data_IF_284444319970
#
_entry.id   IF_284444319970
#
_cell.length_a   1.000
_cell.length_b   1.000
_cell.length_c   1.000
_cell.angle_alpha   90.00
_cell.angle_beta   90.00
_cell.angle_gamma   90.00
#
_symmetry.space_group_name_H-M   'P 1'
#
loop_
_entity.id
_entity.type
_entity.pdbx_description
1 polymer ?
#
# COMPACT_ATOMS: atom_id res chain seq x y z
N UNK A 1 4.41 12.53 6.56
CA UNK A 1 2.71 12.24 6.52
C UNK A 1 2.21 12.61 7.84
N UNK A 2 2.00 13.67 8.41
CA UNK A 2 1.25 13.91 9.25
C UNK A 2 0.10 13.17 9.69
N UNK A 3 -0.30 12.27 10.85
CA UNK A 3 -1.79 11.66 11.19
C UNK A 3 -2.22 10.47 10.18
N UNK A 4 -1.48 10.17 9.21
CA UNK A 4 -1.74 9.37 8.31
C UNK A 4 -1.84 7.85 9.19
N UNK A 5 -2.85 7.46 9.74
CA UNK A 5 -3.53 6.21 10.47
C UNK A 5 -4.35 5.26 9.35
N UNK A 6 -4.11 4.04 9.54
CA UNK A 6 -5.30 2.59 9.27
C UNK A 6 -5.44 1.47 10.24
N UNK A 7 -6.50 1.24 10.09
CA UNK A 7 -7.04 0.54 10.39
C UNK A 7 -6.43 -1.30 10.53
N UNK A 8 -6.32 -1.81 8.44
CA UNK A 8 -5.55 -2.56 8.36
C UNK A 8 -4.60 -2.20 7.72
N UNK A 9 -3.73 -2.84 8.87
CA UNK A 9 -2.05 -2.96 8.84
C UNK A 9 -1.66 -4.76 7.99
N UNK A 10 -2.06 -5.84 7.90
CA UNK A 10 -2.11 -6.74 7.15
C UNK A 10 -1.84 -6.70 5.31
N UNK A 11 -2.58 -5.60 4.71
CA UNK A 11 -2.78 -5.10 3.50
C UNK A 11 -2.06 -3.29 3.60
N UNK A 12 -1.25 -3.37 2.34
CA UNK A 12 -0.81 -1.93 2.12
C UNK A 12 -1.79 -0.59 1.48
N UNK A 13 -1.87 0.31 1.45
CA UNK A 13 -2.78 1.01 0.77
C UNK A 13 -2.55 0.71 -0.84
N UNK A 14 -1.51 0.47 -1.58
CA UNK A 14 -1.27 0.09 -3.08
C UNK A 14 -1.43 -1.48 -3.46
N UNK A 15 -1.79 -2.18 -2.23
CA UNK A 15 -2.62 -3.47 -2.20
C UNK A 15 -0.94 -4.66 -2.14
N UNK A 16 0.28 -3.99 -1.06
CA UNK A 16 0.94 -5.23 -0.70
C UNK A 16 0.45 -5.37 0.27
N UNK A 17 0.75 -7.14 0.11
CA UNK A 17 0.06 -7.94 1.47
C UNK A 17 1.48 -8.21 2.29
N UNK A 18 1.53 -6.81 3.45
CA UNK A 18 2.14 -6.91 4.64
C UNK A 18 2.36 -8.25 5.11
N UNK A 19 1.21 -8.92 5.64
CA UNK A 19 1.20 -9.77 6.33
C UNK A 19 2.23 -10.69 6.10
N UNK A 20 2.69 -11.04 4.63
CA UNK A 20 3.26 -11.86 4.35
C UNK A 20 5.20 -11.11 4.00
N UNK A 21 5.21 -9.53 4.91
CA UNK A 21 6.56 -8.88 4.06
C UNK A 21 7.33 -9.15 5.01
N UNK A 22 8.58 -9.83 4.89
CA UNK A 22 9.60 -9.98 6.03
C UNK A 22 9.87 -8.73 7.08
N UNK A 23 9.95 -7.44 6.94
CA UNK A 23 10.12 -6.61 7.24
C UNK A 23 9.30 -6.07 8.47
N UNK A 24 7.71 -6.65 7.80
CA UNK A 24 6.56 -6.35 8.73
C UNK A 24 7.02 -7.37 9.52
N UNK A 25 6.95 -8.73 9.68
CA UNK A 25 7.25 -9.79 10.78
C UNK A 25 8.08 -9.35 11.37
N UNK A 26 9.29 -9.18 11.16
CA UNK A 26 10.49 -8.77 11.81
C UNK A 26 10.27 -7.45 12.80
N UNK A 27 9.12 -6.49 12.54
CA UNK A 27 8.99 -5.26 13.54
C UNK A 27 9.65 -4.54 12.92
N UNK A 28 10.84 -4.27 11.51
CA UNK A 28 11.42 -3.48 10.83
C UNK A 28 10.14 -2.32 10.20
N UNK A 29 9.24 -2.70 10.00
CA UNK A 29 8.29 -2.04 9.11
C UNK A 29 6.73 -1.82 9.88
N UNK A 30 6.23 -1.12 10.16
CA UNK A 30 5.15 -0.73 10.78
C UNK A 30 3.79 -0.81 10.15
N UNK A 31 4.21 -0.78 8.84
CA UNK A 31 3.08 -1.40 7.81
C UNK A 31 2.41 0.29 7.40
N UNK A 32 1.50 0.03 6.53
CA UNK A 32 1.25 1.25 6.15
C UNK A 32 0.58 1.19 7.04
N UNK A 33 0.85 3.64 7.32
CA UNK A 33 -0.34 3.66 8.01
C UNK A 33 -0.33 3.20 9.87
N UNK A 34 1.20 2.61 10.18
CA UNK A 34 0.90 1.64 10.83
C UNK A 34 1.70 2.52 12.58
N UNK A 35 2.43 3.61 12.03
CA UNK A 35 3.54 4.43 12.61
C UNK A 35 4.44 5.14 11.93
N UNK A 36 5.64 5.70 12.25
CA UNK A 36 5.85 6.56 11.49
C UNK A 36 6.79 6.19 10.36
N UNK A 37 7.16 4.65 9.85
CA UNK A 37 7.37 3.91 8.50
C UNK A 37 7.75 4.55 7.57
N UNK A 38 7.56 4.77 6.14
CA UNK A 38 7.83 5.57 5.15
C UNK A 38 6.94 6.91 4.85
N UNK A 39 7.27 8.01 5.23
CA UNK A 39 7.10 9.00 5.68
C UNK A 39 7.54 10.11 4.37
N UNK A 40 7.70 9.38 3.26
CA UNK A 40 7.86 9.98 1.79
C UNK A 40 7.07 9.99 1.25
N UNK A 41 6.10 8.30 1.00
CA UNK A 41 5.63 7.78 0.46
C UNK A 41 4.34 8.87 -0.86
N UNK A 42 4.65 8.93 -1.81
CA UNK A 42 3.89 9.65 -2.93
C UNK A 42 2.38 9.10 -2.99
N UNK A 43 2.04 7.57 -2.64
CA UNK A 43 1.00 6.92 -2.92
C UNK A 43 -0.14 7.37 -1.20
N UNK A 44 0.62 7.34 -0.37
CA UNK A 44 -0.06 7.69 0.93
C UNK A 44 -0.72 9.10 1.01
N UNK A 45 0.44 9.71 0.46
CA UNK A 45 0.24 11.36 0.07
C UNK A 45 -0.77 11.50 -0.99
N UNK A 46 -1.17 10.81 -2.01
CA UNK A 46 -2.33 10.26 -2.74
C UNK A 46 -3.34 10.21 -2.21
N UNK A 47 -3.78 9.10 -1.29
CA UNK A 47 -4.86 8.97 -0.91
C UNK A 47 -5.28 9.96 0.05
N UNK A 48 -4.62 10.58 1.08
CA UNK A 48 -4.88 11.63 1.95
C UNK A 48 -5.99 13.01 0.82
N UNK A 49 -5.18 12.85 -0.36
CA UNK A 49 -5.60 14.15 -0.71
C UNK A 49 -6.82 13.70 -1.55
N UNK A 50 -6.89 12.39 -1.69
CA UNK A 50 -7.89 12.29 -2.48
C UNK A 50 -9.43 11.52 -1.00
N UNK A 51 -9.62 11.96 -0.08
CA UNK A 51 -10.34 11.89 0.57
C UNK A 51 -10.06 10.63 1.74
N UNK A 52 -8.55 10.38 2.17
CA UNK A 52 -8.20 9.37 2.84
C UNK A 52 -8.71 8.08 2.44
N UNK A 53 -9.01 7.54 1.36
CA UNK A 53 -8.97 5.74 0.82
C UNK A 53 -8.37 4.99 1.11
N UNK A 54 -8.84 3.81 2.08
CA UNK A 54 -8.14 3.09 2.50
C UNK A 54 -7.41 2.15 1.52
N UNK A 55 -8.01 1.85 0.08
CA UNK A 55 -7.31 1.32 -0.74
C UNK A 55 -7.52 2.07 -2.15
N UNK A 56 -6.12 1.72 -2.95
CA UNK A 56 -5.92 2.44 -4.06
C UNK A 56 -7.23 2.10 -4.91
N UNK A 57 -7.65 0.62 -5.48
CA UNK A 57 -8.89 0.11 -5.79
C UNK A 57 -10.03 1.04 -5.89
N UNK A 58 -10.23 1.47 -4.52
CA UNK A 58 -11.21 2.12 -3.75
C UNK A 58 -11.35 3.79 -5.10
N UNK A 59 -10.07 4.28 -5.26
CA UNK A 59 -10.05 5.29 -6.00
C UNK A 59 -10.86 5.14 -7.63
N UNK A 60 -11.66 5.81 -8.06
CA UNK A 60 -12.59 6.31 -9.49
C UNK A 60 -11.23 6.15 -10.96
N UNK A 61 -10.00 6.27 -10.21
CA UNK A 61 -8.92 6.47 -11.41
C UNK A 61 -8.48 5.49 -11.37
N UNK A 62 -8.15 4.41 -10.59
CA UNK A 62 -7.56 2.78 -10.39
C UNK A 62 -8.31 1.95 -11.25
N UNK A 63 -7.32 1.54 -12.32
CA UNK A 63 -5.44 1.60 -11.89
C UNK A 63 -5.19 3.03 -12.51
N UNK A 64 -3.96 3.84 -12.03
CA UNK A 64 -3.84 5.10 -12.71
C UNK A 64 -2.49 5.06 -13.15
N UNK A 65 -2.06 6.15 -13.67
CA UNK A 65 -0.24 6.22 -14.03
C UNK A 65 0.53 6.03 -13.32
N UNK A 66 0.57 6.00 -11.87
CA UNK A 66 1.37 5.65 -10.87
C UNK A 66 1.48 4.62 -10.81
N UNK A 67 0.77 3.28 -11.15
CA UNK A 67 0.83 1.99 -11.50
C UNK A 67 1.36 1.35 -12.96
N UNK A 68 1.58 2.24 -13.48
CA UNK A 68 2.73 1.91 -14.98
C UNK A 68 3.59 1.28 -13.96
N UNK A 69 4.44 0.50 -14.44
CA UNK A 69 5.84 -0.14 -14.55
C UNK A 69 6.06 -0.46 -13.28
N UNK A 70 5.49 -0.42 -12.03
CA UNK A 70 5.46 -0.62 -10.88
C UNK A 70 5.77 -2.17 -10.67
N UNK A 71 5.17 -2.87 -10.99
CA UNK A 71 5.29 -4.74 -11.13
C UNK A 71 6.85 -5.07 -11.75
N UNK A 72 7.76 -4.67 -12.57
CA UNK A 72 8.39 -4.21 -13.24
C UNK A 72 9.74 -4.65 -12.52
N UNK A 73 9.79 -3.94 -11.73
CA UNK A 73 11.00 -4.28 -10.52
C UNK A 73 11.03 -4.65 -9.22
N UNK A 74 10.58 -5.59 -8.81
CA UNK A 74 10.51 -6.03 -7.68
C UNK A 74 11.45 -6.15 -6.65
N UNK A 75 10.78 -5.63 -5.71
CA UNK A 75 11.73 -4.99 -4.38
C UNK A 75 11.68 -6.56 -3.23
N UNK A 76 10.03 -6.80 -3.70
CA UNK A 76 9.68 -8.21 -2.14
C UNK A 76 8.79 -8.96 -3.19
N UNK A 77 8.81 -10.20 -2.69
CA UNK A 77 7.36 -11.41 -3.37
C UNK A 77 6.27 -10.65 -3.24
N UNK A 78 5.75 -10.34 -2.10
CA UNK A 78 4.50 -9.54 -1.99
C UNK A 78 3.99 -8.54 -2.84
N UNK A 79 5.28 -8.22 -3.79
CA UNK A 79 4.65 -6.97 -4.96
C UNK A 79 4.14 -7.97 -6.11
N UNK A 80 4.28 -9.10 -6.63
CA UNK A 80 3.98 -9.99 -7.71
C UNK A 80 2.26 -10.10 -7.64
N UNK A 81 1.92 -10.28 -6.91
CA UNK A 81 0.41 -10.84 -6.06
C UNK A 81 0.05 -9.78 -6.19
N UNK A 82 0.45 -8.80 -6.23
CA UNK A 82 -0.79 -7.49 -5.36
C UNK A 82 -2.19 -6.88 -6.24
N UNK A 83 -1.99 -7.05 -7.43
CA UNK A 83 -2.62 -6.88 -8.49
C UNK A 83 -4.02 -8.27 -8.60
N UNK A 84 -3.60 -9.21 -7.89
CA UNK A 84 -4.55 -10.13 -8.21
C UNK A 84 -5.31 -10.43 -6.49
N UNK A 85 -4.06 -9.47 -5.72
CA UNK A 85 -4.65 -9.85 -4.36
C UNK A 85 -5.63 -8.86 -3.86
N UNK A 86 -5.78 -7.66 -4.88
CA UNK A 86 -6.76 -6.73 -4.89
C UNK A 86 -7.96 -6.94 -5.60
N UNK A 87 -7.81 -8.02 -6.78
CA UNK A 87 -8.92 -8.39 -7.53
C UNK A 87 -9.69 -9.41 -6.39
N UNK A 88 -9.43 -9.84 -5.48
CA UNK A 88 -9.99 -11.02 -4.66
C UNK A 88 -10.48 -10.20 -3.65
N UNK A 89 -10.18 -9.05 -3.59
CA UNK A 89 -10.80 -7.88 -2.22
C UNK A 89 -12.00 -7.25 -2.22
N UNK A 90 -12.31 -7.16 -3.74
CA UNK A 90 -13.64 -7.29 -3.97
C UNK A 90 -14.77 -7.76 -4.05
#
# INVERSE_FOLDING_TARGET
>A
MKNFKRDNLLFSLCGLNCGLCPMKIDGYCPGCGGGAGNQSCKIARCSMEHGGIEYCFQCGKYPCEKYEGIDEFDSFITHQKRRTDFERAE
#
